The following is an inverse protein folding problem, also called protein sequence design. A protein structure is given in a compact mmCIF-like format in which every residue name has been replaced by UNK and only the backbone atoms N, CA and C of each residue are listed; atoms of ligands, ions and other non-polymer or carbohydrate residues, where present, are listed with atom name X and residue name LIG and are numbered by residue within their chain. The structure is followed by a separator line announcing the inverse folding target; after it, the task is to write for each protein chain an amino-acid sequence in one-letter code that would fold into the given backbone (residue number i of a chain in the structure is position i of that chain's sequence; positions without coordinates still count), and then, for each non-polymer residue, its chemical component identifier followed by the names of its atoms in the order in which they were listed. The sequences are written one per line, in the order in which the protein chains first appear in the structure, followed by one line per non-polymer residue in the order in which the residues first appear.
data_IF_405462382932
#
_entry.id   IF_405462382932
#
_cell.length_a   1.000
_cell.length_b   1.000
_cell.length_c   1.000
_cell.angle_alpha   90.00
_cell.angle_beta   90.00
_cell.angle_gamma   90.00
#
_symmetry.space_group_name_H-M   'P 1'
#
loop_
_entity.id
_entity.type
_entity.pdbx_description
1 polymer ?
#
# COMPACT_ATOMS: atom_id res chain seq x y z
N UNK A 1 -1.14 2.36 8.62
CA UNK A 1 0.00 2.17 9.26
C UNK A 1 0.36 1.30 8.79
N UNK A 2 1.36 1.06 7.88
CA UNK A 2 2.31 -0.13 7.03
C UNK A 2 3.44 -0.56 8.64
N UNK A 3 3.50 -0.86 9.74
CA UNK A 3 4.35 -1.16 10.43
C UNK A 3 5.16 -1.89 9.85
N UNK A 4 5.03 -2.44 8.85
CA UNK A 4 5.93 -3.68 8.16
C UNK A 4 7.25 -2.59 6.90
N UNK A 5 6.92 -1.54 6.85
CA UNK A 5 7.33 -0.43 5.77
C UNK A 5 7.58 0.66 6.72
N UNK A 6 8.11 1.05 7.42
CA UNK A 6 8.39 2.67 7.51
C UNK A 6 9.93 2.92 7.77
N UNK A 7 10.62 2.89 6.17
CA UNK A 7 11.64 3.55 5.64
C UNK A 7 13.02 3.13 6.34
N UNK A 8 14.20 3.12 5.35
CA UNK A 8 14.81 3.48 4.09
C UNK A 8 14.54 1.72 3.25
N UNK A 9 13.76 1.44 2.44
CA UNK A 9 13.79 0.23 1.58
C UNK A 9 13.71 -0.79 2.65
N UNK A 10 12.41 -1.51 2.40
CA UNK A 10 12.11 -3.19 3.11
C UNK A 10 12.85 -3.73 4.01
N UNK A 11 12.66 -2.71 5.25
CA UNK A 11 13.56 -3.62 6.43
C UNK A 11 11.97 -4.82 6.86
N UNK A 12 12.66 -5.82 6.82
CA UNK A 12 12.04 -6.96 7.30
C UNK A 12 12.10 -7.01 8.79
N UNK A 13 10.54 -7.02 9.52
CA UNK A 13 10.86 -7.10 10.79
C UNK A 13 11.35 -8.24 11.31
N UNK A 14 11.90 -8.47 12.26
CA UNK A 14 12.75 -9.69 13.15
C UNK A 14 11.75 -9.08 14.63
N UNK A 15 11.24 -10.38 15.26
CA UNK A 15 10.89 -10.71 16.72
C UNK A 15 11.91 -11.17 17.19
N UNK A 16 12.25 -10.26 18.77
CA UNK A 16 13.41 -11.23 19.58
C UNK A 16 12.70 -12.53 19.91
N UNK A 17 13.99 -13.68 20.52
CA UNK A 17 13.30 -14.60 20.47
C UNK A 17 12.49 -15.08 22.00
N UNK A 18 12.44 -13.68 22.88
CA UNK A 18 11.80 -13.45 24.15
C UNK A 18 9.86 -13.56 23.18
N UNK A 19 9.82 -13.21 22.47
CA UNK A 19 8.38 -12.87 21.95
C UNK A 19 7.91 -14.30 21.75
N UNK A 20 6.24 -14.30 22.58
CA UNK A 20 5.65 -15.31 21.94
C UNK A 20 5.46 -16.11 21.20
N UNK A 21 5.50 -15.80 20.01
CA UNK A 21 5.09 -16.50 18.93
C UNK A 21 6.56 -15.21 17.69
N UNK A 22 7.73 -15.97 17.55
CA UNK A 22 8.91 -15.04 17.22
C UNK A 22 8.72 -14.81 15.71
N UNK A 23 7.75 -15.68 15.08
CA UNK A 23 7.59 -15.90 13.46
C UNK A 23 6.44 -15.83 13.02
N UNK A 24 5.33 -15.01 13.52
CA UNK A 24 4.66 -14.14 13.12
C UNK A 24 4.43 -13.24 14.20
N UNK A 25 3.55 -12.07 12.80
CA UNK A 25 2.85 -11.09 13.30
C UNK A 25 1.34 -10.53 13.59
N UNK A 26 1.01 -10.42 14.56
CA UNK A 26 -0.53 -10.09 15.07
C UNK A 26 -0.47 -8.68 15.23
N UNK A 27 -1.50 -7.72 14.00
CA UNK A 27 -2.20 -6.62 14.48
C UNK A 27 -3.03 -6.74 14.92
N UNK A 28 -3.90 -5.82 16.02
CA UNK A 28 -5.40 -5.95 16.22
C UNK A 28 -5.50 -4.87 15.83
N UNK A 29 -6.48 -4.44 14.56
CA UNK A 29 -7.06 -3.43 14.31
C UNK A 29 -8.43 -3.74 14.40
N UNK A 30 -9.04 -2.52 13.94
CA UNK A 30 -10.65 -2.10 13.90
C UNK A 30 -11.16 -1.86 12.21
N UNK A 31 -10.60 -2.17 11.74
CA UNK A 31 -10.51 -1.88 10.33
C UNK A 31 -10.45 -2.98 9.42
N UNK A 32 -11.27 -3.37 8.45
CA UNK A 32 -11.29 -4.39 7.66
C UNK A 32 -11.41 -4.07 6.42
N UNK A 33 -10.61 -4.73 5.76
CA UNK A 33 -10.79 -4.24 4.07
C UNK A 33 -11.88 -4.63 3.42
N UNK A 34 -12.04 -3.52 2.36
CA UNK A 34 -12.74 -3.28 1.60
C UNK A 34 -12.84 -4.01 -0.04
N UNK A 35 -11.57 -4.05 -0.21
CA UNK A 35 -10.89 -4.61 -1.69
C UNK A 35 -9.31 -4.78 -1.61
N UNK A 36 -9.07 -6.26 -2.15
CA UNK A 36 -7.37 -6.45 -2.69
C UNK A 36 -7.41 -6.29 -3.90
N UNK A 37 -8.43 -5.20 -4.85
CA UNK A 37 -8.10 -4.61 -5.66
C UNK A 37 -7.28 -3.37 -5.59
N UNK A 38 -5.98 -3.25 -6.10
CA UNK A 38 -5.63 -2.10 -6.34
C UNK A 38 -5.76 -1.21 -7.32
N UNK A 39 -7.07 -1.20 -8.17
CA UNK A 39 -7.68 -0.37 -8.87
C UNK A 39 -8.54 0.22 -8.49
N UNK A 40 -9.46 -0.75 -7.60
CA UNK A 40 -10.31 -0.13 -6.77
C UNK A 40 -10.07 0.42 -4.94
N UNK A 41 -8.76 -0.09 -4.40
CA UNK A 41 -8.70 0.48 -3.30
C UNK A 41 -8.13 2.03 -2.71
N UNK A 42 -9.07 2.48 -2.15
CA UNK A 42 -8.91 3.90 -1.83
C UNK A 42 -9.03 4.32 -0.20
N UNK A 43 -9.27 3.28 0.83
CA UNK A 43 -9.59 3.01 1.92
C UNK A 43 -8.46 2.71 2.52
N UNK A 44 -7.39 3.00 3.94
CA UNK A 44 -6.47 2.56 4.55
C UNK A 44 -6.47 0.89 4.82
N UNK A 45 -7.50 0.67 5.51
CA UNK A 45 -7.14 -0.81 5.52
C UNK A 45 -6.96 -1.92 4.41
N UNK A 46 -7.55 -1.76 3.43
CA UNK A 46 -7.22 -2.25 2.08
C UNK A 46 -5.60 -2.09 1.72
N UNK A 47 -5.74 -0.53 1.98
CA UNK A 47 -3.91 -0.32 1.64
C UNK A 47 -2.64 -0.81 2.18
N UNK A 48 -3.28 -1.05 3.44
CA UNK A 48 -2.13 -1.39 4.43
C UNK A 48 -2.16 -3.36 3.78
N UNK A 49 -3.03 -3.91 3.51
CA UNK A 49 -2.40 -4.98 2.93
C UNK A 49 -2.01 -5.21 1.71
N UNK A 50 -2.56 -4.01 0.57
CA UNK A 50 -2.08 -4.33 -0.67
C UNK A 50 -0.63 -3.59 -0.77
N UNK A 51 0.23 -2.74 0.56
CA UNK A 51 1.56 -2.66 0.33
C UNK A 51 2.35 -3.78 0.87
N UNK A 52 1.59 -4.83 1.21
CA UNK A 52 2.29 -6.23 1.47
C UNK A 52 2.53 -7.00 0.54
N UNK A 53 1.01 -7.31 -0.24
CA UNK A 53 1.28 -8.33 -1.30
C UNK A 53 1.48 -7.48 -2.88
N UNK A 54 1.45 -6.15 -3.16
CA UNK A 54 1.51 -5.76 -4.34
C UNK A 54 2.28 -4.72 -4.17
N UNK A 55 3.49 -4.51 -5.07
CA UNK A 55 4.67 -3.44 -5.61
C UNK A 55 4.30 -2.44 -6.68
N UNK A 56 5.04 -1.36 -6.48
CA UNK A 56 4.69 -0.19 -7.39
C UNK A 56 6.21 0.00 -8.02
N UNK A 57 6.35 0.74 -9.31
CA UNK A 57 7.36 0.81 -10.50
C UNK A 57 8.35 1.65 -9.47
N UNK A 58 7.95 2.17 -8.49
CA UNK A 58 8.67 3.12 -7.38
C UNK A 58 7.94 3.65 -6.01
N UNK A 59 8.67 3.78 -5.35
CA UNK A 59 7.89 3.92 -3.47
C UNK A 59 9.30 4.98 -2.94
N UNK A 60 8.18 5.74 -1.82
CA UNK A 60 8.91 6.64 -1.14
C UNK A 60 10.13 5.90 -0.33
N UNK A 61 10.93 6.90 -0.55
CA UNK A 61 11.85 6.83 0.11
C UNK A 61 11.99 7.09 1.84
N UNK A 62 11.39 6.17 2.55
CA UNK A 62 10.71 6.62 3.86
C UNK A 62 10.00 7.51 4.02
N UNK A 63 10.48 8.30 5.27
CA UNK A 63 8.98 9.69 5.15
C UNK A 63 9.29 10.57 4.21
N UNK A 64 10.38 10.90 3.43
CA UNK A 64 10.60 11.46 2.30
C UNK A 64 9.04 12.06 0.95
N UNK A 65 8.97 12.95 1.37
CA UNK A 65 7.69 13.10 0.55
C UNK A 65 7.96 13.45 -0.89
N UNK A 66 9.20 14.04 -1.19
CA UNK A 66 9.69 14.52 -2.18
C UNK A 66 10.66 13.42 -3.07
N UNK A 67 11.29 12.35 -2.46
CA UNK A 67 12.45 11.53 -3.04
C UNK A 67 11.41 9.73 -3.17
N UNK A 68 11.96 9.77 -4.31
CA UNK A 68 11.50 8.41 -4.51
C UNK A 68 12.56 7.00 -4.89
N UNK A 69 12.27 6.00 -5.01
CA UNK A 69 13.42 4.84 -4.89
C UNK A 69 12.56 3.79 -5.94
N UNK A 70 13.64 2.98 -6.33
CA UNK A 70 13.41 1.75 -7.23
C UNK A 70 12.91 0.33 -6.50
N UNK A 71 11.41 -0.13 -6.81
CA UNK A 71 10.85 -0.63 -6.74
C UNK A 71 10.96 -2.09 -7.91
N UNK A 72 9.69 -1.97 -8.10
CA UNK A 72 9.49 -2.72 -9.90
C UNK A 72 9.88 -2.29 -10.61
N UNK A 73 10.69 -1.07 -11.07
CA UNK A 73 11.45 -0.46 -12.19
C UNK A 73 12.66 -0.35 -11.74
N UNK A 74 13.62 -0.59 -11.91
CA UNK A 74 15.39 -0.03 -11.74
C UNK A 74 15.86 1.00 -11.94
N UNK A 75 15.23 1.77 -12.75
CA UNK A 75 15.42 2.94 -13.03
C UNK A 75 14.37 3.79 -13.89
N UNK A 76 14.52 4.95 -14.08
CA UNK A 76 13.60 5.51 -15.05
C UNK A 76 14.56 7.03 -16.16
N UNK A 77 13.91 7.02 -16.62
CA UNK A 77 14.43 8.74 -17.52
C UNK A 77 12.88 9.29 -18.07
N UNK A 78 13.17 10.32 -18.14
CA UNK A 78 12.17 11.50 -18.54
C UNK A 78 12.93 12.44 -19.81
N UNK A 79 11.99 12.94 -20.66
CA UNK A 79 12.05 13.85 -21.71
C UNK A 79 12.09 15.23 -21.38
N UNK A 80 12.99 16.29 -21.75
CA UNK A 80 13.02 16.76 -21.63
C UNK A 80 11.81 18.31 -21.54
N UNK A 81 10.44 18.01 -22.22
CA UNK A 81 9.38 18.54 -21.87
C UNK A 81 8.72 17.60 -21.07
N UNK A 82 9.42 16.92 -20.03
CA UNK A 82 8.62 16.31 -18.55
C UNK A 82 7.47 15.39 -18.80
N UNK A 83 6.88 14.84 -20.17
CA UNK A 83 6.10 14.55 -20.61
C UNK A 83 5.74 12.73 -20.67
N UNK A 84 7.27 12.38 -21.30
CA UNK A 84 7.55 11.01 -21.86
C UNK A 84 8.48 10.42 -20.71
N UNK A 85 7.80 9.32 -19.93
CA UNK A 85 8.79 8.64 -19.19
C UNK A 85 8.96 7.01 -19.62
N UNK A 86 10.12 6.77 -19.58
CA UNK A 86 10.46 5.45 -19.78
C UNK A 86 10.68 4.64 -18.13
N UNK A 87 10.22 3.69 -17.53
CA UNK A 87 11.13 2.78 -16.41
C UNK A 87 11.80 1.58 -17.28
N UNK A 88 12.54 1.21 -16.59
CA UNK A 88 13.29 0.09 -16.78
C UNK A 88 12.60 -1.57 -16.12
N UNK A 89 11.96 -1.94 -16.39
CA UNK A 89 11.44 -3.09 -15.81
C UNK A 89 12.94 -4.32 -14.80
N UNK A 90 12.40 -4.22 -13.89
CA UNK A 90 13.21 -5.63 -13.22
C UNK A 90 12.84 -6.79 -13.59
N UNK A 91 13.96 -7.78 -14.20
CA UNK A 91 13.87 -8.94 -14.16
C UNK A 91 13.75 -10.07 -13.21
N UNK A 92 13.28 -11.28 -13.28
CA UNK A 92 13.20 -12.00 -12.76
C UNK A 92 12.69 -12.22 -11.27
N UNK A 93 11.21 -10.69 -11.16
CA UNK A 93 10.73 -11.16 -9.78
C UNK A 93 9.55 -11.87 -10.86
N UNK A 94 9.15 -12.34 -9.78
CA UNK A 94 7.68 -13.92 -9.68
C UNK A 94 6.78 -13.38 -8.88
N UNK A 95 5.29 -13.28 -9.65
CA UNK A 95 3.92 -13.26 -8.59
C UNK A 95 3.93 -14.16 -8.00
N UNK A 96 2.86 -14.53 -6.95
CA UNK A 96 2.74 -15.31 -5.52
C UNK A 96 2.11 -16.61 -6.42
N UNK A 97 1.21 -16.41 -7.53
CA UNK A 97 0.43 -17.42 -8.03
C UNK A 97 1.53 -18.54 -9.46
N UNK A 98 2.36 -17.75 -9.24
CA UNK A 98 3.51 -18.26 -10.60
C UNK A 98 3.54 -16.78 -11.75
N UNK A 99 3.79 -17.24 -12.62
CA UNK A 99 4.21 -15.98 -13.89
C UNK A 99 5.62 -15.24 -13.49
N UNK A 100 6.05 -14.71 -14.29
CA UNK A 100 6.68 -13.92 -14.24
C UNK A 100 6.66 -12.50 -14.67
N UNK A 101 6.97 -11.68 -14.00
CA UNK A 101 6.41 -10.10 -13.77
C UNK A 101 7.32 -9.74 -15.36
N UNK A 102 6.80 -8.74 -16.57
CA UNK A 102 6.69 -8.69 -17.83
C UNK A 102 6.26 -6.98 -17.66
N UNK A 103 6.97 -6.02 -18.91
CA UNK A 103 6.55 -4.98 -18.93
C UNK A 103 5.41 -5.06 -19.61
N UNK A 104 4.82 -5.48 -20.75
CA UNK A 104 3.38 -5.78 -20.20
C UNK A 104 2.39 -5.91 -19.00
N UNK A 105 2.94 -6.54 -18.07
CA UNK A 105 2.11 -6.45 -17.07
C UNK A 105 1.80 -5.17 -16.64
N UNK A 106 2.96 -4.20 -16.62
CA UNK A 106 3.15 -2.79 -15.77
C UNK A 106 2.38 -2.32 -16.98
N UNK A 107 2.20 -2.12 -18.09
CA UNK A 107 1.29 -1.64 -19.06
C UNK A 107 -0.13 -1.67 -19.01
N UNK A 108 -0.42 -2.94 -18.66
CA UNK A 108 -1.62 -3.86 -18.94
C UNK A 108 -2.38 -3.25 -17.76
N UNK A 109 -1.76 -3.20 -16.13
CA UNK A 109 -1.95 -2.54 -14.25
C UNK A 109 -2.71 -1.25 -15.07
N UNK A 110 -1.72 -0.40 -15.28
CA UNK A 110 -2.15 1.08 -15.65
C UNK A 110 -3.46 1.53 -16.40
N UNK A 111 -3.36 0.55 -17.82
CA UNK A 111 -4.14 0.57 -18.50
C UNK A 111 -5.54 0.21 -18.27
N UNK A 112 -5.44 -0.42 -17.69
CA UNK A 112 -6.72 -1.23 -16.65
C UNK A 112 -7.49 -0.06 -15.97
N UNK A 113 -6.36 0.12 -15.13
CA UNK A 113 -6.84 1.24 -13.52
C UNK A 113 -7.69 2.42 -14.21
N UNK A 114 -7.14 2.73 -15.66
CA UNK A 114 -7.53 3.84 -16.59
C UNK A 114 -8.93 3.96 -17.01
N UNK A 115 -8.91 2.82 -17.60
CA UNK A 115 -10.27 2.29 -18.35
C UNK A 115 -11.66 1.87 -17.21
N UNK A 116 -10.75 1.04 -16.00
CA UNK A 116 -11.74 0.93 -15.17
C UNK A 116 -12.40 2.49 -14.52
N UNK A 117 -11.69 3.15 -14.24
CA UNK A 117 -12.12 4.56 -13.46
C UNK A 117 -13.17 4.78 -12.90
N UNK A 118 -14.00 5.70 -12.94
CA UNK A 118 -15.44 5.70 -11.73
C UNK A 118 -15.02 6.81 -10.42
N UNK A 119 -15.62 7.37 -9.93
CA UNK A 119 -15.55 8.24 -8.94
C UNK A 119 -15.30 7.52 -7.54
N UNK A 120 -15.67 5.91 -7.88
CA UNK A 120 -15.47 5.80 -6.11
C UNK A 120 -13.82 4.98 -6.14
N UNK A 121 -13.38 4.95 -7.10
CA UNK A 121 -11.97 4.24 -7.50
C UNK A 121 -11.21 5.88 -7.23
N UNK A 122 -9.80 5.26 -6.96
CA UNK A 122 -8.31 6.04 -6.95
C UNK A 122 -8.17 6.67 -8.26
N UNK A 123 -8.72 6.01 -9.28
CA UNK A 123 -7.51 6.22 -10.54
C UNK A 123 -8.15 7.34 -11.26
N UNK A 124 -9.14 8.53 -10.77
CA UNK A 124 -9.14 9.57 -11.53
C UNK A 124 -7.64 10.80 -11.17
N UNK A 125 -6.92 9.88 -9.95
CA UNK A 125 -5.46 10.29 -9.98
C UNK A 125 -4.68 10.22 -10.89
N UNK A 126 -4.77 9.19 -11.84
CA UNK A 126 -4.10 8.74 -13.32
C UNK A 126 -4.77 9.06 -14.56
N UNK A 127 -6.49 9.58 -14.22
CA UNK A 127 -6.66 9.38 -15.46
C UNK A 127 -6.21 11.35 -16.40
N UNK A 128 -6.27 12.39 -15.42
CA UNK A 128 -5.73 13.94 -15.56
C UNK A 128 -4.64 13.38 -16.03
N UNK A 129 -3.44 13.04 -15.45
CA UNK A 129 -2.01 12.78 -16.42
C UNK A 129 -1.81 12.43 -17.60
N UNK A 130 -2.74 11.22 -18.17
CA UNK A 130 -2.61 10.67 -19.05
C UNK A 130 -3.24 11.22 -20.62
N UNK A 131 -4.82 11.80 -19.81
CA UNK A 131 -6.26 12.20 -20.95
C UNK A 131 -5.78 13.95 -20.96
N UNK A 132 -5.26 14.51 -19.85
CA UNK A 132 -6.18 16.21 -19.58
C UNK A 132 -6.04 16.39 -18.72
N UNK A 133 -5.62 17.54 -18.22
CA UNK A 133 -6.29 18.88 -17.15
C UNK A 133 -7.87 18.97 -17.23
N UNK A 134 -8.69 18.48 -16.40
CA UNK A 134 -9.83 18.26 -16.07
C UNK A 134 -10.64 16.76 -16.53
N UNK A 135 -9.77 15.85 -17.11
CA UNK A 135 -10.25 14.64 -17.42
C UNK A 135 -9.86 13.62 -16.75
N UNK A 136 -10.58 13.70 -15.70
CA UNK A 136 -10.75 13.16 -14.73
C UNK A 136 -11.29 11.18 -14.50
N UNK A 137 -12.02 11.14 -15.16
CA UNK A 137 -12.60 10.01 -15.86
C UNK A 137 -12.66 9.58 -17.41
N UNK A 138 -12.35 8.55 -18.12
CA UNK A 138 -12.31 8.33 -18.75
C UNK A 138 -13.43 8.17 -20.10
N UNK A 139 -15.00 8.05 -19.00
CA UNK A 139 -16.29 8.87 -19.93
C UNK A 139 -16.14 10.31 -19.93
N UNK A 140 -14.99 11.37 -19.62
CA UNK A 140 -14.59 12.29 -20.02
C UNK A 140 -14.07 12.34 -22.07
N UNK A 141 -13.47 11.43 -22.67
CA UNK A 141 -12.98 11.77 -23.72
C UNK A 141 -14.37 10.38 -24.96
N UNK A 142 -14.93 9.61 -23.74
CA UNK A 142 -15.84 9.29 -24.60
C UNK A 142 -17.59 9.90 -25.03
N UNK A 143 -17.82 10.52 -23.80
CA UNK A 143 -19.13 11.60 -24.12
C UNK A 143 -19.31 12.76 -23.25
N UNK A 144 -17.78 13.00 -22.63
CA UNK A 144 -18.14 14.47 -21.92
C UNK A 144 -18.52 14.15 -20.71
N UNK A 145 -18.06 12.84 -19.86
CA UNK A 145 -18.81 12.66 -18.71
C UNK A 145 -20.04 11.76 -18.12
N UNK A 146 -21.20 12.06 -19.62
CA UNK A 146 -22.44 11.72 -19.43
C UNK A 146 -22.88 10.42 -18.72
N UNK A 147 -22.16 10.01 -19.34
CA UNK A 147 -22.01 7.77 -18.38
C UNK A 147 -21.62 7.72 -17.29
N UNK A 148 -20.62 8.98 -16.66
CA UNK A 148 -20.10 8.74 -15.69
C UNK A 148 -20.37 8.16 -14.34
N UNK A 149 -19.95 7.06 -13.64
CA UNK A 149 -20.52 5.84 -13.11
C UNK A 149 -21.66 4.89 -13.10
N UNK A 150 -21.82 5.14 -14.39
CA UNK A 150 -22.90 4.40 -15.24
C UNK A 150 -22.47 3.49 -16.08
N UNK A 151 -21.99 2.07 -15.60
CA UNK A 151 -21.75 1.47 -16.88
C UNK A 151 -22.57 0.93 -18.09
N UNK A 152 -23.59 0.75 -17.73
CA UNK A 152 -24.98 0.53 -18.64
C UNK A 152 -25.00 1.66 -19.64
N UNK A 153 -25.24 3.05 -19.31
CA UNK A 153 -24.72 4.06 -20.16
C UNK A 153 -23.95 4.27 -20.89
N UNK A 154 -22.63 3.53 -20.42
CA UNK A 154 -21.28 4.09 -21.16
C UNK A 154 -21.28 2.46 -22.05
N UNK A 155 -21.86 1.77 -21.74
CA UNK A 155 -21.85 0.61 -22.90
C UNK A 155 -22.85 0.98 -23.82
N UNK A 156 -23.59 2.00 -23.84
CA UNK A 156 -24.81 2.34 -25.03
C UNK A 156 -24.46 3.49 -25.50
N UNK A 157 -22.99 3.57 -25.57
CA UNK A 157 -22.47 4.84 -26.63
C UNK A 157 -21.84 4.03 -27.74
N UNK A 158 -21.41 4.74 -28.69
CA UNK A 158 -21.35 4.28 -30.18
C UNK A 158 -19.57 3.33 -30.00
N UNK A 159 -19.87 2.02 -29.99
CA UNK A 159 -18.47 1.15 -30.05
C UNK A 159 -17.20 1.84 -30.83
N UNK A 160 -17.31 2.70 -31.59
CA UNK A 160 -16.13 3.64 -32.41
C UNK A 160 -15.68 4.05 -31.29
N UNK A 161 -16.20 5.07 -30.29
CA UNK A 161 -15.69 6.09 -29.42
C UNK A 161 -15.32 5.51 -28.33
N UNK A 162 -15.93 4.29 -28.18
CA UNK A 162 -15.35 3.24 -26.71
C UNK A 162 -13.86 2.61 -27.29
N UNK A 163 -13.29 2.39 -28.55
CA UNK A 163 -12.55 1.78 -28.50
C UNK A 163 -11.59 2.81 -29.02
N UNK A 164 -12.00 3.57 -29.49
CA UNK A 164 -10.98 4.72 -29.50
C UNK A 164 -10.40 5.77 -27.71
N UNK A 165 -11.49 5.62 -27.01
CA UNK A 165 -10.94 5.75 -25.94
C UNK A 165 -9.95 4.63 -25.54
N UNK A 166 -9.98 3.50 -25.33
CA UNK A 166 -9.64 2.55 -25.06
C UNK A 166 -7.75 2.34 -25.72
N UNK A 167 -7.91 2.86 -27.08
CA UNK A 167 -6.67 3.07 -28.06
C UNK A 167 -5.79 4.27 -27.32
N UNK A 168 -6.35 4.94 -27.20
CA UNK A 168 -5.96 6.64 -26.77
C UNK A 168 -5.43 6.21 -25.63
N UNK A 169 -5.45 5.60 -24.56
CA UNK A 169 -4.84 4.63 -23.16
C UNK A 169 -3.62 4.13 -23.00
N UNK A 170 -3.97 2.80 -24.40
CA UNK A 170 -2.89 2.06 -24.73
C UNK A 170 -1.60 2.89 -25.94
N UNK A 171 -2.24 3.59 -26.57
CA UNK A 171 -1.13 4.47 -27.27
C UNK A 171 -0.39 4.84 -26.13
N UNK A 172 -0.97 5.63 -24.72
CA UNK A 172 -0.13 6.68 -24.20
C UNK A 172 0.81 5.42 -23.42
N UNK A 173 0.48 4.00 -22.73
CA UNK A 173 1.16 3.49 -21.94
C UNK A 173 1.56 2.16 -22.58
N UNK A 174 2.84 2.33 -22.92
CA UNK A 174 3.51 1.24 -24.36
C UNK A 174 4.54 0.08 -23.70
N UNK A 175 4.68 -1.11 -23.42
CA UNK A 175 5.57 -2.09 -23.11
C UNK A 175 5.94 -2.46 -24.56
N UNK A 176 7.50 -2.82 -24.45
CA UNK A 176 8.42 -3.07 -24.61
C UNK A 176 9.11 -4.44 -24.18
N UNK A 177 8.53 -5.75 -24.31
CA UNK A 177 8.94 -6.52 -23.21
C UNK A 177 10.67 -7.00 -24.02
N UNK A 178 11.02 -6.63 -24.88
CA UNK A 178 12.14 -7.10 -25.66
C UNK A 178 13.12 -6.07 -25.10
N UNK A 179 13.00 -5.16 -24.62
CA UNK A 179 13.94 -3.95 -24.18
C UNK A 179 13.82 -4.01 -22.61
N UNK A 180 12.21 -4.79 -21.89
CA UNK A 180 12.08 -4.61 -20.73
C UNK A 180 11.79 -3.48 -19.56
N UNK A 181 10.91 -2.89 -20.96
CA UNK A 181 10.54 -1.12 -20.52
C UNK A 181 9.15 -1.01 -20.80
N UNK A 182 8.37 0.18 -20.11
CA UNK A 182 7.31 0.37 -20.23
C UNK A 182 7.80 2.04 -20.72
N UNK A 183 6.99 2.45 -21.10
CA UNK A 183 6.91 3.85 -22.03
C UNK A 183 5.77 4.37 -21.56
N UNK A 184 5.37 5.50 -20.84
CA UNK A 184 4.20 6.12 -19.73
C UNK A 184 4.58 7.59 -20.88
N UNK A 185 3.30 8.42 -21.65
CA UNK A 185 3.53 9.43 -22.37
C UNK A 185 2.07 10.09 -21.71
N UNK A 186 2.70 11.32 -21.17
CA UNK A 186 1.79 12.35 -20.33
C UNK A 186 0.77 13.19 -21.26
N UNK A 187 -0.32 13.80 -21.25
CA UNK A 187 -0.89 14.83 -22.00
C UNK A 187 -0.47 16.14 -21.40
N UNK A 188 0.29 16.61 -20.47
CA UNK A 188 1.09 17.53 -19.91
C UNK A 188 2.10 17.14 -18.56
N UNK A 189 3.32 17.50 -18.77
CA UNK A 189 4.17 17.68 -17.61
C UNK A 189 3.62 17.82 -16.30
N UNK A 190 3.58 17.10 -15.39
CA UNK A 190 2.78 16.33 -14.01
C UNK A 190 3.76 16.18 -12.92
N UNK A 191 3.89 17.52 -12.27
CA UNK A 191 4.84 17.34 -11.11
C UNK A 191 4.66 16.11 -10.31
N UNK A 192 2.95 16.19 -9.87
CA UNK A 192 2.74 14.88 -8.51
C UNK A 192 2.91 13.28 -9.34
N UNK A 193 3.28 12.90 -10.85
CA UNK A 193 3.17 12.15 -11.43
C UNK A 193 3.77 10.66 -11.02
N UNK A 194 5.00 10.75 -10.47
CA UNK A 194 5.89 10.10 -9.25
C UNK A 194 4.93 9.79 -7.74
N UNK A 195 4.81 10.49 -7.13
CA UNK A 195 3.80 10.34 -5.99
C UNK A 195 2.79 9.70 -5.99
N UNK A 196 1.76 10.20 -7.66
CA UNK A 196 0.78 9.40 -7.67
C UNK A 196 1.12 7.80 -7.93
N UNK A 197 1.95 7.53 -8.69
CA UNK A 197 2.40 5.91 -9.31
C UNK A 197 2.77 5.48 -7.24
N UNK A 198 3.66 5.56 -6.54
CA UNK A 198 4.11 5.17 -5.75
C UNK A 198 3.06 4.80 -4.79
N UNK A 199 1.78 4.91 -5.01
CA UNK A 199 0.99 4.57 -3.79
C UNK A 199 -0.12 2.80 -4.32
N UNK A 200 -1.10 2.39 -3.20
CA UNK A 200 -1.18 1.34 -3.86
C UNK A 200 -1.80 1.35 -4.90
N UNK A 201 -3.07 2.16 -5.35
CA UNK A 201 -3.41 2.55 -6.96
C UNK A 201 -2.38 2.61 -8.22
N UNK A 202 -0.93 2.34 -7.83
CA UNK A 202 -0.16 2.04 -8.88
C UNK A 202 0.44 0.92 -8.71
N UNK A 203 -0.06 -0.15 -8.11
CA UNK A 203 0.35 -1.31 -7.62
C UNK A 203 0.44 -2.52 -9.46
N UNK A 204 1.25 -3.35 -9.90
CA UNK A 204 1.10 -3.94 -10.77
C UNK A 204 0.54 -5.29 -10.25
N UNK A 205 -0.62 -6.07 -11.06
CA UNK A 205 -0.93 -7.21 -11.15
C UNK A 205 -0.36 -7.94 -12.57
N UNK A 206 -0.49 -9.27 -12.39
CA UNK A 206 -0.55 -10.54 -13.22
C UNK A 206 -1.91 -10.00 -14.24
N UNK A 207 -1.33 -9.88 -15.67
CA UNK A 207 -2.50 -10.03 -16.51
C UNK A 207 -2.45 -10.88 -16.92
N UNK A 208 -1.81 -12.43 -16.80
CA UNK A 208 -2.74 -13.44 -17.53
C UNK A 208 -3.76 -13.87 -16.07
N UNK A 209 -3.03 -13.71 -15.40
CA UNK A 209 -3.82 -14.06 -13.97
C UNK A 209 -5.05 -13.38 -13.94
N UNK A 210 -5.02 -12.09 -14.01
CA UNK A 210 -6.54 -11.29 -14.19
C UNK A 210 -7.61 -11.48 -15.42
N UNK A 211 -6.66 -11.97 -16.43
CA UNK A 211 -7.50 -12.38 -17.69
C UNK A 211 -8.82 -13.98 -16.78
N UNK A 212 -7.72 -14.63 -16.33
CA UNK A 212 -8.02 -16.22 -16.17
C UNK A 212 -8.95 -15.95 -14.61
N UNK A 213 -8.93 -15.11 -13.98
CA UNK A 213 -9.99 -14.81 -13.10
C UNK A 213 -11.05 -13.76 -13.23
N UNK A 214 -11.41 -13.98 -14.41
CA UNK A 214 -12.33 -12.98 -15.12
C UNK A 214 -12.56 -11.33 -15.44
N UNK A 215 -11.66 -11.10 -14.73
CA UNK A 215 -11.32 -9.61 -15.17
C UNK A 215 -10.71 -9.17 -16.92
N UNK A 216 -10.25 -7.87 -17.09
CA UNK A 216 -10.21 -7.38 -18.49
C UNK A 216 -9.64 -8.03 -19.44
N UNK A 217 -9.80 -8.23 -20.51
CA UNK A 217 -8.84 -9.09 -21.66
C UNK A 217 -8.26 -8.97 -22.16
N UNK A 218 -7.78 -7.38 -22.09
CA UNK A 218 -6.62 -6.34 -22.83
C UNK A 218 -7.30 -6.09 -24.19
N UNK A 219 -8.61 -6.36 -24.05
CA UNK A 219 -8.84 -5.78 -25.50
C UNK A 219 -10.04 -4.29 -25.35
N UNK A 220 -9.51 -3.54 -27.09
CA UNK A 220 -10.64 -2.23 -26.49
C UNK A 220 -11.94 -2.40 -26.89
N UNK A 221 -12.33 -3.99 -27.56
CA UNK A 221 -14.20 -3.81 -27.51
C UNK A 221 -14.86 -4.02 -26.42
N UNK A 222 -14.05 -4.35 -25.00
CA UNK A 222 -14.63 -5.32 -24.02
C UNK A 222 -14.66 -4.79 -22.98
N UNK A 223 -13.21 -3.47 -22.74
CA UNK A 223 -13.07 -2.66 -21.36
C UNK A 223 -14.21 -2.54 -20.70
N UNK A 224 -15.43 -2.00 -20.96
CA UNK A 224 -16.96 -0.94 -20.99
C UNK A 224 -17.40 -1.51 -20.02
N UNK A 225 -16.88 -3.33 -19.69
CA UNK A 225 -17.76 -4.09 -19.29
C UNK A 225 -16.98 -4.15 -17.57
N UNK A 226 -16.03 -3.14 -17.53
CA UNK A 226 -15.31 -3.27 -16.08
C UNK A 226 -15.60 -1.94 -15.46
N UNK A 227 -15.67 -1.13 -16.30
CA UNK A 227 -15.97 0.52 -15.68
C UNK A 227 -17.01 0.80 -14.63
N UNK A 228 -16.33 1.24 -13.72
CA UNK A 228 -17.02 1.86 -12.70
C UNK A 228 -17.41 0.70 -11.96
N UNK A 229 -16.40 -0.42 -11.68
CA UNK A 229 -17.15 -1.17 -10.69
C UNK A 229 -16.86 -1.18 -9.28
N UNK A 230 -17.64 -1.67 -8.34
CA UNK A 230 -17.32 -1.23 -7.31
C UNK A 230 -16.94 -2.68 -6.49
N UNK A 231 -16.83 -2.66 -4.80
CA UNK A 231 -16.10 -4.11 -4.17
C UNK A 231 -16.90 -5.05 -4.42
N UNK A 232 -18.35 -5.29 -4.29
CA UNK A 232 -19.57 -6.35 -4.70
C UNK A 232 -18.86 -6.99 -5.48
N UNK A 233 -19.07 -6.34 -6.95
CA UNK A 233 -19.26 -6.84 -8.26
C UNK A 233 -17.49 -7.22 -8.92
N UNK A 234 -16.49 -7.30 -8.53
CA UNK A 234 -15.14 -6.85 -8.61
C UNK A 234 -14.59 -8.52 -8.11
N UNK A 235 -13.87 -9.38 -8.60
CA UNK A 235 -13.27 -10.72 -8.56
C UNK A 235 -12.13 -10.27 -7.40
N UNK A 236 -11.41 -9.27 -8.19
CA UNK A 236 -9.87 -9.21 -7.03
C UNK A 236 -10.31 -8.37 -5.73
N UNK A 237 -11.42 -8.44 -5.02
CA UNK A 237 -11.82 -7.90 -3.97
C UNK A 237 -11.75 -8.59 -2.66
N UNK A 238 -12.01 -10.13 -2.77
CA UNK A 238 -11.50 -11.05 -1.86
C UNK A 238 -10.15 -11.40 -2.62
N UNK A 239 -9.16 -11.90 -3.51
CA UNK A 239 -8.35 -12.67 -3.86
C UNK A 239 -7.20 -11.84 -4.16
N UNK A 240 -5.97 -12.19 -4.27
CA UNK A 240 -4.93 -11.54 -4.68
C UNK A 240 -3.66 -12.14 -4.95
N UNK A 241 -3.00 -12.13 -6.51
CA UNK A 241 -1.74 -12.27 -6.82
C UNK A 241 -0.89 -11.00 -7.04
N UNK A 242 0.20 -10.32 -6.43
CA UNK A 242 1.45 -9.61 -6.31
C UNK A 242 2.37 -9.76 -6.20
N UNK A 243 3.14 -9.19 -6.27
CA UNK A 243 4.79 -9.54 -6.27
C UNK A 243 5.81 -9.63 -4.47
N UNK A 244 4.45 -8.85 -3.79
CA UNK A 244 5.23 -8.36 -2.51
C UNK A 244 5.81 -9.40 -1.94
N UNK A 245 6.68 -9.25 -0.76
CA UNK A 245 6.79 -10.06 0.23
C UNK A 245 6.54 -11.43 0.86
N UNK A 246 4.76 -11.25 0.74
CA UNK A 246 4.14 -11.92 1.66
C UNK A 246 2.76 -11.82 0.65
N UNK A 247 1.99 -13.26 0.74
CA UNK A 247 0.73 -13.47 0.20
C UNK A 247 -0.54 -13.08 0.92
N UNK A 248 -1.60 -12.78 0.26
CA UNK A 248 -2.61 -13.38 0.93
C UNK A 248 -2.87 -15.05 1.13
N UNK A 249 -2.95 -15.01 2.03
CA UNK A 249 -3.30 -16.70 2.88
C UNK A 249 -5.05 -16.64 2.49
N UNK A 250 -5.47 -16.15 3.31
CA UNK A 250 -7.29 -15.66 3.82
C UNK A 250 -7.38 -14.50 4.36
N UNK A 251 -8.88 -14.68 3.96
CA UNK A 251 -9.64 -13.36 4.35
C UNK A 251 -10.87 -13.65 4.83
N UNK A 252 -10.99 -13.47 6.32
CA UNK A 252 -12.16 -13.88 6.45
C UNK A 252 -13.15 -12.46 7.20
N UNK A 253 -13.97 -12.25 6.81
CA UNK A 253 -14.71 -10.87 6.61
C UNK A 253 -15.25 -10.46 7.74
N UNK A 254 -15.18 -9.45 8.57
CA UNK A 254 -15.16 -9.07 10.28
C UNK A 254 -14.05 -9.87 11.02
N UNK A 255 -13.61 -10.76 10.92
CA UNK A 255 -12.59 -11.43 12.31
C UNK A 255 -11.31 -11.29 11.58
N UNK A 256 -10.75 -11.72 10.47
CA UNK A 256 -9.03 -11.60 10.42
C UNK A 256 -8.66 -11.50 8.46
N UNK A 257 -7.70 -10.96 8.05
CA UNK A 257 -7.01 -11.16 7.28
C UNK A 257 -5.21 -11.52 7.36
N UNK A 258 -5.30 -12.85 7.12
CA UNK A 258 -3.54 -13.95 7.11
C UNK A 258 -3.13 -13.32 5.75
N UNK A 259 -1.66 -13.38 6.10
CA UNK A 259 -0.88 -13.29 4.50
C UNK A 259 0.74 -14.28 5.37
N UNK A 260 0.39 -15.00 4.31
CA UNK A 260 1.89 -15.57 4.78
C UNK A 260 2.86 -15.45 3.94
N UNK A 261 4.21 -15.90 4.26
CA UNK A 261 5.72 -15.26 3.57
C UNK A 261 5.93 -15.62 2.21
N UNK A 262 6.08 -15.13 1.39
CA UNK A 262 6.26 -15.23 -0.12
C UNK A 262 8.01 -16.22 -0.39
N UNK A 263 8.17 -17.33 -0.42
CA UNK A 263 9.82 -17.28 -0.25
C UNK A 263 10.16 -17.63 -1.91
N UNK A 264 9.44 -16.76 -3.22
CA UNK A 264 9.87 -16.46 -4.33
C UNK A 264 10.26 -15.00 -3.92
N UNK A 265 10.31 -14.08 -3.13
CA UNK A 265 9.98 -12.75 -2.88
C UNK A 265 11.96 -12.39 -3.66
N UNK A 266 11.27 -11.64 -4.66
CA UNK A 266 12.61 -11.06 -5.40
C UNK A 266 13.49 -10.09 -4.61
N UNK A 267 13.06 -9.53 -3.52
CA UNK A 267 14.03 -8.58 -2.44
C UNK A 267 14.38 -9.10 -1.61
N UNK A 268 14.42 -8.52 -0.33
CA UNK A 268 15.30 -8.87 1.43
C UNK A 268 13.79 -9.66 1.31
N UNK A 269 14.21 -11.40 1.73
CA UNK A 269 13.18 -12.39 2.26
C UNK A 269 12.62 -11.84 3.55
N UNK A 270 11.69 -11.90 3.67
CA UNK A 270 10.93 -11.76 4.90
C UNK A 270 11.22 -12.29 5.83
N UNK A 271 11.61 -12.10 7.06
CA UNK A 271 11.95 -12.87 8.49
C UNK A 271 10.66 -13.45 9.19
N UNK A 272 9.48 -13.17 8.98
CA UNK A 272 7.94 -13.72 9.39
C UNK A 272 7.55 -14.37 8.87
N UNK A 273 7.18 -15.87 9.22
CA UNK A 273 6.44 -16.86 8.58
C UNK A 273 5.01 -16.41 7.82
N UNK A 274 4.20 -15.42 9.00
CA UNK A 274 2.91 -14.86 8.95
C UNK A 274 2.91 -13.60 9.63
N UNK A 275 1.86 -13.20 8.60
CA UNK A 275 1.51 -11.84 9.20
C UNK A 275 -0.59 -11.66 9.35
N UNK A 276 -1.00 -10.82 10.67
CA UNK A 276 -2.37 -11.47 10.76
C UNK A 276 -3.05 -10.10 11.28
N UNK A 277 -3.99 -9.86 10.49
CA UNK A 277 -4.91 -8.29 10.91
C UNK A 277 -5.94 -9.12 11.91
N UNK A 278 -5.77 -9.09 12.71
CA UNK A 278 -7.28 -9.40 13.50
C UNK A 278 -7.97 -8.03 13.53
N UNK A 279 -9.22 -7.88 13.70
CA UNK A 279 -10.59 -6.79 13.71
C UNK A 279 -11.15 -7.41 14.49
N UNK A 280 -10.84 -6.61 15.59
CA UNK A 280 -11.66 -6.35 16.84
C UNK A 280 -12.00 -5.15 17.46
N UNK A 281 -13.14 -4.38 16.98
CA UNK A 281 -13.51 -3.13 17.24
C UNK A 281 -13.53 -2.79 19.12
N UNK A 282 -13.49 -3.98 20.17
CA UNK A 282 -13.40 -3.40 21.28
C UNK A 282 -11.87 -3.18 21.69
N UNK A 283 -11.52 -2.13 22.03
CA UNK A 283 -10.28 -1.96 22.64
C UNK A 283 -9.68 -2.18 24.05
N UNK A 284 -10.51 -2.57 25.25
CA UNK A 284 -10.57 -3.63 25.97
C UNK A 284 -9.84 -4.81 25.82
N UNK A 285 -10.41 -5.81 24.40
CA UNK A 285 -10.36 -7.05 24.50
C UNK A 285 -8.60 -6.62 23.24
N UNK A 286 -8.42 -5.76 22.50
CA UNK A 286 -6.99 -5.56 21.75
C UNK A 286 -6.12 -5.39 22.90
N UNK A 287 -6.68 -4.42 23.88
CA UNK A 287 -5.76 -4.32 25.21
C UNK A 287 -5.43 -5.36 26.17
N UNK A 288 -5.65 -6.31 26.02
CA UNK A 288 -5.64 -7.32 26.77
C UNK A 288 -5.06 -8.41 26.22
N UNK A 289 -4.73 -8.59 24.64
CA UNK A 289 -4.34 -9.46 24.00
C UNK A 289 -2.43 -8.86 23.69
N UNK A 290 -2.37 -6.90 23.82
CA UNK A 290 -1.13 -6.96 23.41
C UNK A 290 -0.39 -7.10 25.20
N UNK A 291 -1.38 -6.68 26.22
CA UNK A 291 -0.57 -7.50 27.01
C UNK A 291 -0.42 -8.84 27.55
N UNK A 292 -0.89 -10.12 26.91
CA UNK A 292 -0.74 -11.47 27.14
C UNK A 292 0.42 -11.46 26.00
N UNK A 293 0.72 -10.91 25.15
CA UNK A 293 1.26 -11.24 24.51
C UNK A 293 0.60 -11.86 22.56
N UNK A 294 -0.81 -11.81 22.60
CA UNK A 294 -1.36 -12.40 21.69
C UNK A 294 -1.34 -11.59 20.42
N UNK A 295 -1.56 -10.27 20.91
CA UNK A 295 -0.83 -9.47 19.94
C UNK A 295 0.54 -7.80 19.77
N UNK A 296 1.06 -8.25 18.40
CA UNK A 296 2.21 -7.35 18.53
C UNK A 296 2.10 -6.16 18.63
N UNK A 297 1.12 -5.73 17.70
CA UNK A 297 0.67 -4.11 17.61
C UNK A 297 -0.94 -3.85 18.05
N UNK A 298 -1.55 -2.66 18.35
CA UNK A 298 -2.48 -2.80 18.25
C UNK A 298 -3.24 -0.87 17.76
N UNK A 299 -4.37 -0.72 17.40
CA UNK A 299 -4.79 0.22 17.35
C UNK A 299 -5.36 0.75 18.83
N UNK A 300 -5.05 2.24 19.05
CA UNK A 300 -5.04 2.69 20.20
C UNK A 300 -5.12 4.15 19.75
N UNK A 301 -7.20 4.40 19.98
CA UNK A 301 -7.59 6.24 19.84
C UNK A 301 -7.14 6.74 20.59
N UNK A 302 -6.97 7.72 20.88
CA UNK A 302 -6.55 9.17 21.50
C UNK A 302 -7.46 8.95 22.91
N UNK A 303 -8.41 8.80 23.03
CA UNK A 303 -9.25 8.77 24.23
C UNK A 303 -8.31 7.43 25.12
N UNK A 304 -8.17 6.19 24.45
CA UNK A 304 -7.52 5.29 25.52
C UNK A 304 -6.36 5.35 25.74
N UNK A 305 -5.00 6.55 25.18
CA UNK A 305 -3.95 6.37 25.43
C UNK A 305 -3.66 6.62 26.73
N UNK A 306 -4.21 6.89 27.61
CA UNK A 306 -4.24 7.62 29.51
C UNK A 306 -4.10 5.73 30.38
N UNK A 307 -4.50 4.86 29.24
CA UNK A 307 -4.78 3.75 29.30
C UNK A 307 -3.56 2.52 29.27
N UNK A 308 -2.48 2.97 28.18
CA UNK A 308 -1.70 1.92 27.73
C UNK A 308 -0.72 3.07 28.14
N UNK A 309 -0.36 4.03 27.92
CA UNK A 309 0.58 4.77 27.85
C UNK A 309 1.76 4.58 29.41
N UNK A 310 1.09 4.42 30.56
CA UNK A 310 1.82 3.53 31.74
C UNK A 310 2.64 2.44 31.83
N UNK A 311 2.42 1.78 30.90
CA UNK A 311 2.91 0.57 29.99
C UNK A 311 4.27 0.81 29.34
N UNK A 312 4.66 2.15 28.96
CA UNK A 312 5.70 2.36 28.12
C UNK A 312 6.84 2.39 28.91
N UNK A 313 7.40 1.14 28.52
CA UNK A 313 9.06 1.04 29.64
C UNK A 313 10.39 1.88 28.63
N UNK A 314 10.42 1.63 27.52
CA UNK A 314 11.34 2.55 26.67
C UNK A 314 10.49 2.69 25.31
N UNK A 315 10.94 4.04 24.72
CA UNK A 315 10.30 4.78 23.04
C UNK A 315 11.88 4.99 22.71
N UNK A 316 11.62 5.19 21.52
CA UNK A 316 12.38 5.72 20.37
C UNK A 316 11.41 7.30 19.22
N UNK A 317 12.47 8.26 19.75
CA UNK A 317 12.10 9.61 18.90
C UNK A 317 12.17 9.40 17.53
N UNK A 318 11.38 9.57 16.70
CA UNK A 318 11.84 10.16 15.64
C UNK A 318 12.47 11.24 15.24
N UNK A 319 13.53 11.16 14.31
CA UNK A 319 14.59 12.36 14.08
C UNK A 319 14.30 12.57 12.69
N UNK A 320 13.72 13.65 12.67
CA UNK A 320 13.00 14.54 10.82
C UNK A 320 14.62 14.84 10.06
N UNK A 321 15.54 15.24 10.97
CA UNK A 321 16.92 15.60 10.13
C UNK A 321 17.66 14.02 9.28
N UNK A 322 17.49 12.95 10.02
CA UNK A 322 17.81 11.74 9.68
C UNK A 322 16.94 10.74 8.80
N UNK A 323 15.41 11.12 8.98
CA UNK A 323 14.83 10.20 8.44
C UNK A 323 14.56 8.93 9.07
N UNK A 324 14.61 9.37 10.29
CA UNK A 324 15.00 8.02 11.36
C UNK A 324 14.60 7.65 13.14
N UNK A 325 13.73 6.35 13.14
CA UNK A 325 13.94 6.51 14.72
C UNK A 325 15.57 6.88 15.89
N UNK A 326 15.64 7.58 16.52
CA UNK A 326 16.33 7.38 17.37
C UNK A 326 17.06 6.45 18.11
N UNK A 327 18.35 6.33 18.94
CA UNK A 327 18.72 5.29 19.93
C UNK A 327 17.22 5.29 20.98
N UNK A 328 17.37 3.59 21.51
CA UNK A 328 16.08 3.34 22.54
C UNK A 328 16.62 3.82 23.69
N UNK A 329 14.95 4.64 24.44
CA UNK A 329 15.54 5.50 25.77
C UNK A 329 14.98 4.89 26.57
N UNK A 330 15.08 4.33 27.71
CA UNK A 330 14.20 3.81 28.83
C UNK A 330 13.10 4.95 29.51
N UNK A 331 12.32 4.50 29.75
CA UNK A 331 11.24 5.80 30.28
C UNK A 331 11.29 5.62 31.88
N UNK A 332 11.19 6.55 32.09
CA UNK A 332 11.50 7.15 34.08
C UNK A 332 10.42 7.33 34.89
N UNK A 333 9.61 8.45 33.89
CA UNK A 333 8.50 8.87 34.34
C UNK A 333 7.13 9.49 33.38
N UNK A 334 6.25 8.71 33.47
CA UNK A 334 4.84 8.74 32.93
C UNK A 334 4.05 10.51 33.77
N UNK A 335 4.17 10.91 32.90
CA UNK A 335 2.67 12.30 33.24
C UNK A 335 1.40 12.60 32.24
N UNK A 336 0.43 11.85 32.85
CA UNK A 336 -1.04 11.97 32.58
C UNK A 336 -1.50 12.86 32.29
N UNK A 337 -1.00 14.53 32.76
CA UNK A 337 -1.46 15.95 32.22
C UNK A 337 -0.86 16.01 31.14
N UNK A 338 -0.05 15.51 30.72
CA UNK A 338 0.66 15.64 29.40
C UNK A 338 0.57 14.80 28.00
N UNK A 339 0.26 15.36 26.51
CA UNK A 339 0.43 14.59 25.56
C UNK A 339 1.44 14.34 24.80
N UNK A 340 1.24 13.01 23.78
CA UNK A 340 2.55 12.60 22.78
C UNK A 340 3.88 12.37 23.79
N UNK A 341 4.84 12.97 22.94
CA UNK A 341 6.58 12.71 23.72
C UNK A 341 6.81 13.10 24.94
N UNK A 342 6.27 14.44 25.07
CA UNK A 342 5.65 15.20 26.69
C UNK A 342 5.20 14.81 28.02
N UNK A 343 4.85 13.57 27.51
CA UNK A 343 4.33 12.67 28.21
C UNK A 343 4.89 11.97 29.16
N UNK A 344 6.32 11.44 28.49
CA UNK A 344 7.59 10.58 28.55
C UNK A 344 8.45 11.26 29.06
N UNK A 345 9.40 10.64 30.38
CA UNK A 345 10.46 11.65 30.88
C UNK A 345 11.65 10.31 30.37
N UNK A 346 12.90 10.52 29.66
CA UNK A 346 13.83 9.73 29.17
C UNK A 346 14.55 9.57 30.75
N UNK A 347 15.28 8.43 30.88
CA UNK A 347 16.19 8.24 32.10
C UNK A 347 17.22 8.92 31.90
N UNK A 348 17.75 9.25 33.08
CA UNK A 348 19.38 9.82 32.37
C UNK A 348 20.07 8.71 32.74
N UNK A 349 21.60 8.95 33.08
CA UNK A 349 22.49 7.99 33.40
C UNK A 349 22.62 7.25 34.40
N UNK A 350 22.30 6.17 34.37
CA UNK A 350 22.58 5.60 35.81
C UNK A 350 21.23 5.41 36.49
N UNK A 351 20.08 5.76 35.77
CA UNK A 351 18.85 5.62 35.87
C UNK A 351 18.48 4.53 35.58
N UNK A 352 17.08 4.04 36.86
CA UNK A 352 16.51 2.76 36.35
C UNK A 352 14.99 3.03 35.65
N UNK A 353 14.67 2.51 34.44
CA UNK A 353 13.59 2.84 33.90
C UNK A 353 12.34 1.83 34.48
N UNK A 354 11.13 2.50 34.30
CA UNK A 354 9.87 1.86 35.03
C UNK A 354 9.72 0.21 34.67
N UNK A 355 10.76 -0.01 33.74
CA UNK A 355 10.42 -1.94 33.81
C UNK A 355 8.96 -2.51 32.71
N UNK A 356 8.46 -1.55 32.03
CA UNK A 356 7.22 -1.77 31.61
C UNK A 356 7.26 -2.68 30.20
N UNK A 357 6.39 -3.30 29.56
CA UNK A 357 6.67 -4.19 28.43
C UNK A 357 6.74 -3.49 27.44
N UNK A 358 5.84 -2.15 26.85
CA UNK A 358 5.91 -2.20 25.89
C UNK A 358 7.00 -0.36 25.49
N UNK A 359 7.36 -0.91 23.91
CA UNK A 359 7.70 0.16 23.22
C UNK A 359 6.97 0.87 22.27
N UNK A 360 7.55 2.18 22.73
CA UNK A 360 6.91 3.44 21.65
C UNK A 360 7.61 4.17 20.75
N UNK A 361 7.20 3.78 19.74
CA UNK A 361 7.77 4.97 18.30
C UNK A 361 7.10 6.12 18.25
N UNK A 362 7.58 7.13 18.59
CA UNK A 362 6.97 8.62 18.43
C UNK A 362 7.38 9.66 18.04
N UNK A 363 6.83 10.16 17.39
CA UNK A 363 6.76 12.15 16.50
C UNK A 363 6.88 11.83 15.46
N UNK A 364 7.06 10.64 14.56
CA UNK A 364 6.81 11.11 13.25
C UNK A 364 5.29 11.63 12.54
N UNK A 365 5.90 12.90 11.87
CA UNK A 365 4.65 13.32 10.83
C UNK A 365 4.21 12.66 10.30
N UNK A 366 2.67 12.81 9.57
CA UNK A 366 2.26 12.21 8.71
C UNK A 366 1.64 10.92 8.81
N UNK A 367 1.82 10.06 9.81
CA UNK A 367 1.22 9.02 10.39
C UNK A 367 -0.04 9.66 10.78
N UNK A 368 -1.45 8.53 10.13
CA UNK A 368 -2.53 8.70 11.01
C UNK A 368 -2.68 8.19 12.45
N UNK A 369 -1.45 7.88 13.37
CA UNK A 369 -1.17 7.47 14.49
C UNK A 369 0.42 8.07 14.58
N UNK A 370 0.57 9.39 15.26
CA UNK A 370 1.86 9.94 15.68
C UNK A 370 2.18 9.10 16.88
N UNK A 371 2.28 7.46 16.76
CA UNK A 371 2.53 6.52 17.99
C UNK A 371 2.26 5.43 17.04
N UNK A 372 3.70 4.19 17.20
CA UNK A 372 3.16 2.95 17.00
C UNK A 372 3.72 2.19 18.65
N UNK A 373 2.78 1.65 19.19
CA UNK A 373 2.84 0.45 20.33
C UNK A 373 3.25 -1.10 20.05
N UNK A 374 4.54 -1.70 20.15
CA UNK A 374 5.09 -2.78 20.47
C UNK A 374 5.09 -3.32 21.97
N UNK A 375 4.95 -4.74 21.71
CA UNK A 375 5.10 -5.29 23.06
C UNK A 375 6.84 -6.24 23.25
N UNK A 376 7.20 -6.27 21.73
CA UNK A 376 8.58 -6.32 21.61
C UNK A 376 9.56 -5.43 21.15
N UNK A 377 10.76 -5.56 20.78
CA UNK A 377 12.11 -4.75 20.02
C UNK A 377 11.72 -4.95 18.70
N UNK A 378 11.28 -4.44 17.73
CA UNK A 378 11.72 -4.38 16.25
C UNK A 378 12.99 -4.18 16.17
N UNK A 379 13.58 -5.00 15.43
CA UNK A 379 15.19 -5.19 14.86
C UNK A 379 15.32 -4.70 13.41
#
# INVERSE_FOLDING_TARGET
MNPIFSGNYFRTISKTAAAKDPTSYVDATIGDADTFDPALSYDTSSGEIIQNVYETLVFYDGAATDKFVPQLAESYSVSDDGKVWTFQIRQGVKFHEGGDLTASDVAYSFQRGILQGGYSSPQWLLAEPFLGVGMDDITMIVDEGASADDREALAANDPAKLVAACETVKAAIVADDAAGTVTMTLAQPWGPFLPTIANGWGSIMDSEWVMEKGGWDGSCDTWQNFYGMVSADDPFSAIANGTGAFKLDHWTPGEEIALAKFDGYWGEAAKLDRVTFKIIPEFGTRFAMLQAGDADSIDVSVENRPQVDPFVGVMRVYDPATNAYGDQQAVCKYDSNQLGQAAFTACGAGETGLNQPLRLYIGRPGLQQDVILFNFLIE
#
